data_IF_410397087301
#
_entry.id   IF_410397087301
#
_cell.length_a   1.000
_cell.length_b   1.000
_cell.length_c   1.000
_cell.angle_alpha   90.00
_cell.angle_beta   90.00
_cell.angle_gamma   90.00
#
_symmetry.space_group_name_H-M   'P 1'
#
loop_
_entity.id
_entity.type
_entity.pdbx_description
1 polymer ?
#
# COMPACT_ATOMS: atom_id res chain seq x y z
N UNK A 1 13.41 41.36 -24.38
CA UNK A 1 13.73 40.35 -25.03
C UNK A 1 12.72 39.14 -23.47
N UNK A 2 11.36 39.06 -24.23
CA UNK A 2 10.76 38.10 -23.12
C UNK A 2 11.10 36.44 -23.22
N UNK A 3 11.42 36.01 -21.75
CA UNK A 3 11.91 34.58 -21.47
C UNK A 3 10.37 33.96 -21.29
N UNK A 4 10.24 33.10 -22.05
CA UNK A 4 8.80 32.48 -22.16
C UNK A 4 9.19 31.17 -20.87
N UNK A 5 8.49 31.28 -19.66
CA UNK A 5 8.33 30.46 -19.06
C UNK A 5 7.50 29.23 -19.44
N UNK A 6 8.00 28.28 -20.22
CA UNK A 6 7.74 26.84 -20.51
C UNK A 6 7.87 25.88 -19.31
N UNK A 7 7.36 26.12 -18.33
CA UNK A 7 6.32 25.71 -16.97
C UNK A 7 6.21 24.10 -17.58
N UNK A 8 7.26 23.20 -17.93
CA UNK A 8 7.07 21.76 -18.51
C UNK A 8 6.51 20.86 -17.25
N UNK A 9 4.65 21.02 -17.00
CA UNK A 9 4.52 20.24 -16.31
C UNK A 9 4.54 18.97 -15.67
N UNK A 10 5.78 18.31 -15.12
CA UNK A 10 6.40 16.83 -15.14
C UNK A 10 5.09 15.85 -14.36
N UNK A 11 4.05 15.86 -15.25
CA UNK A 11 3.23 14.75 -14.96
C UNK A 11 3.43 13.47 -14.41
N UNK A 12 4.27 13.50 -13.41
CA UNK A 12 4.83 11.81 -12.93
C UNK A 12 2.96 10.95 -12.21
N UNK A 13 2.77 10.49 -13.19
CA UNK A 13 1.42 9.73 -12.48
C UNK A 13 2.69 8.65 -11.80
N UNK A 14 2.56 8.87 -10.24
CA UNK A 14 2.64 7.18 -9.55
C UNK A 14 1.33 6.74 -9.53
N UNK A 15 0.67 6.03 -10.62
CA UNK A 15 -0.51 5.21 -10.55
C UNK A 15 0.46 3.70 -9.99
N UNK A 16 -0.30 3.25 -8.36
CA UNK A 16 -0.36 2.29 -8.14
C UNK A 16 -1.25 1.49 -9.32
N UNK A 17 -0.44 0.86 -10.57
CA UNK A 17 -0.60 0.33 -11.89
C UNK A 17 -0.46 -1.10 -11.60
N UNK A 18 -2.17 -0.91 -10.79
CA UNK A 18 -2.58 -2.69 -10.38
C UNK A 18 -2.96 -2.63 -11.74
N UNK A 19 -2.27 -3.71 -12.43
CA UNK A 19 -2.77 -4.65 -13.33
C UNK A 19 -3.59 -5.78 -12.84
N UNK A 20 -4.93 -5.84 -13.15
CA UNK A 20 -6.06 -6.77 -12.59
C UNK A 20 -5.55 -8.40 -13.18
N UNK A 21 -5.77 -9.23 -13.06
CA UNK A 21 -5.31 -10.61 -13.70
C UNK A 21 -6.82 -10.92 -13.52
N UNK A 22 -7.08 -11.43 -14.35
CA UNK A 22 -8.59 -12.14 -14.44
C UNK A 22 -8.34 -14.32 -14.21
N UNK A 23 -8.52 -14.28 -13.12
CA UNK A 23 -9.21 -15.48 -12.37
C UNK A 23 -10.85 -16.19 -12.20
N UNK A 24 -11.19 -16.65 -13.07
CA UNK A 24 -12.37 -17.36 -12.46
C UNK A 24 -12.28 -18.49 -11.37
N UNK A 25 -13.18 -18.34 -10.58
CA UNK A 25 -12.81 -19.35 -9.64
C UNK A 25 -14.24 -19.82 -8.95
N UNK A 26 -14.58 -21.61 -9.04
CA UNK A 26 -15.97 -21.90 -9.01
C UNK A 26 -15.98 -21.65 -6.99
N UNK A 27 -17.28 -21.77 -6.59
CA UNK A 27 -17.72 -21.68 -5.10
C UNK A 27 -17.81 -23.07 -4.28
N UNK A 28 -16.79 -23.01 -3.12
CA UNK A 28 -17.07 -24.02 -2.09
C UNK A 28 -17.35 -23.41 -0.94
N UNK A 29 -18.45 -24.01 -0.03
CA UNK A 29 -18.62 -23.29 0.58
C UNK A 29 -18.44 -24.31 2.08
N UNK A 30 -18.07 -23.32 3.08
CA UNK A 30 -18.04 -24.28 4.47
C UNK A 30 -18.14 -22.96 5.51
N UNK A 31 -18.53 -23.08 6.53
CA UNK A 31 -18.89 -21.80 7.45
C UNK A 31 -17.91 -22.61 8.86
N UNK A 32 -17.19 -22.06 9.50
CA UNK A 32 -17.49 -22.08 10.83
C UNK A 32 -17.11 -20.41 11.65
N UNK A 33 -17.73 -20.37 12.84
CA UNK A 33 -17.80 -19.10 13.55
C UNK A 33 -16.45 -19.48 14.66
N UNK A 34 -15.65 -18.73 14.18
CA UNK A 34 -15.02 -18.14 15.74
C UNK A 34 -14.42 -16.68 15.30
N UNK A 35 -14.16 -15.76 16.05
CA UNK A 35 -13.52 -14.22 15.90
C UNK A 35 -11.68 -14.22 16.29
N UNK A 36 -11.14 -13.96 15.67
CA UNK A 36 -10.31 -13.43 15.82
C UNK A 36 -8.99 -13.81 16.60
N UNK A 37 -8.82 -15.13 16.24
CA UNK A 37 -8.22 -15.85 16.92
C UNK A 37 -7.00 -16.64 16.22
N UNK A 38 -5.96 -16.76 16.18
CA UNK A 38 -4.47 -17.66 15.78
C UNK A 38 -4.91 -18.00 14.35
N UNK A 39 -4.00 -17.39 13.37
CA UNK A 39 -4.06 -17.84 12.40
C UNK A 39 -4.63 -19.37 11.88
N UNK A 40 -5.67 -19.65 11.90
CA UNK A 40 -5.71 -21.03 11.86
C UNK A 40 -5.08 -21.67 10.75
N UNK A 41 -4.67 -23.45 10.74
CA UNK A 41 -3.56 -24.26 10.36
C UNK A 41 -3.65 -23.52 8.63
N UNK A 42 -5.10 -23.77 8.00
CA UNK A 42 -5.14 -23.47 6.73
C UNK A 42 -4.52 -22.31 6.08
N UNK A 43 -4.65 -21.03 6.65
CA UNK A 43 -4.25 -19.58 6.31
C UNK A 43 -2.74 -19.83 6.77
N UNK A 44 -2.28 -20.20 7.80
CA UNK A 44 -0.79 -20.58 8.05
C UNK A 44 -0.10 -21.21 7.04
N UNK A 45 -0.57 -21.63 6.45
CA UNK A 45 0.36 -23.00 5.68
C UNK A 45 0.03 -22.13 4.11
N UNK A 46 -1.25 -21.54 3.81
CA UNK A 46 -0.93 -20.31 2.48
C UNK A 46 -0.22 -19.05 2.86
N UNK A 47 0.29 -18.99 4.14
CA UNK A 47 1.36 -17.69 4.35
C UNK A 47 2.53 -18.27 4.13
N UNK A 48 2.95 -19.65 4.36
CA UNK A 48 3.99 -19.82 4.15
C UNK A 48 4.75 -20.08 2.92
N UNK A 49 3.61 -20.39 2.09
CA UNK A 49 3.73 -21.01 0.67
C UNK A 49 4.10 -19.26 -0.14
N UNK A 50 2.96 -18.62 0.24
CA UNK A 50 3.31 -17.31 -0.09
C UNK A 50 4.54 -16.43 0.20
N UNK A 51 4.81 -16.70 1.32
CA UNK A 51 6.29 -16.05 1.51
C UNK A 51 7.31 -17.14 1.20
N UNK A 52 7.33 -18.19 0.67
CA UNK A 52 8.19 -19.25 0.28
C UNK A 52 8.75 -18.75 -0.84
N UNK A 53 7.76 -18.52 -1.92
CA UNK A 53 7.68 -17.82 -3.23
C UNK A 53 8.02 -16.90 -3.35
N UNK A 54 7.61 -15.63 -2.46
CA UNK A 54 8.45 -14.68 -2.37
C UNK A 54 10.01 -14.33 -2.35
N UNK A 55 10.59 -14.99 -1.11
CA UNK A 55 11.74 -15.55 -0.98
C UNK A 55 13.10 -15.85 -1.83
N UNK A 56 12.47 -17.02 -2.24
CA UNK A 56 12.80 -17.78 -3.60
C UNK A 56 12.81 -17.35 -4.78
N UNK A 57 11.96 -16.24 -5.53
CA UNK A 57 11.72 -16.05 -7.07
C UNK A 57 11.70 -14.19 -6.85
N UNK A 58 11.45 -13.82 -5.49
CA UNK A 58 11.03 -12.29 -6.02
C UNK A 58 12.25 -11.12 -5.06
N UNK A 59 12.68 -11.79 -4.13
CA UNK A 59 13.60 -11.13 -3.21
C UNK A 59 15.06 -11.46 -3.56
N UNK A 60 15.63 -10.35 -4.13
CA UNK A 60 17.02 -10.68 -4.49
C UNK A 60 17.86 -11.31 -3.55
N UNK A 61 19.07 -11.47 -4.06
CA UNK A 61 20.24 -11.64 -3.02
C UNK A 61 20.97 -10.05 -1.96
N UNK A 62 20.43 -9.19 -2.74
CA UNK A 62 20.75 -8.13 -1.93
C UNK A 62 19.71 -7.50 -1.22
N UNK A 63 18.41 -8.49 -0.58
CA UNK A 63 16.96 -7.98 -0.12
C UNK A 63 16.32 -6.75 -0.66
N UNK A 64 16.29 -6.69 -1.69
CA UNK A 64 15.39 -5.98 -2.63
C UNK A 64 14.31 -6.89 -2.74
N UNK A 65 13.16 -6.28 -2.91
CA UNK A 65 12.10 -7.08 -3.77
C UNK A 65 11.65 -6.72 -5.00
N UNK A 66 11.46 -7.76 -6.11
CA UNK A 66 11.76 -7.44 -7.44
C UNK A 66 9.80 -7.08 -7.70
N UNK A 67 9.74 -5.80 -8.32
CA UNK A 67 7.99 -5.42 -8.35
C UNK A 67 7.22 -6.30 -9.18
N UNK A 68 7.84 -7.14 -10.44
CA UNK A 68 6.85 -8.08 -10.90
C UNK A 68 8.12 -9.68 -11.14
N UNK A 69 7.07 -10.37 -11.41
CA UNK A 69 7.97 -11.89 -11.44
C UNK A 69 8.47 -11.64 -12.74
N UNK A 70 8.01 -11.15 -13.91
CA UNK A 70 8.19 -11.36 -14.87
C UNK A 70 8.84 -9.82 -15.44
N UNK A 71 10.09 -9.97 -15.79
CA UNK A 71 10.91 -8.50 -16.48
C UNK A 71 9.84 -8.19 -17.59
N UNK A 72 9.12 -7.09 -17.76
CA UNK A 72 8.74 -6.68 -19.07
C UNK A 72 9.26 -5.54 -19.32
N UNK A 73 8.84 -4.52 -20.90
CA UNK A 73 9.66 -3.86 -21.04
C UNK A 73 9.19 -2.38 -20.57
N UNK A 74 10.36 -1.52 -19.92
CA UNK A 74 10.44 -0.48 -19.31
C UNK A 74 9.48 0.50 -20.05
N UNK A 75 8.35 0.83 -19.25
CA UNK A 75 7.75 2.35 -19.90
C UNK A 75 8.26 2.84 -18.61
N UNK A 76 8.31 4.50 -18.88
CA UNK A 76 8.88 5.40 -17.93
C UNK A 76 7.64 5.69 -16.79
N UNK A 77 6.57 4.93 -17.27
CA UNK A 77 5.26 4.92 -16.02
C UNK A 77 5.12 4.15 -15.49
N UNK A 78 5.38 2.64 -15.87
CA UNK A 78 5.37 1.55 -14.72
C UNK A 78 6.71 0.69 -14.55
N UNK A 79 6.78 0.54 -13.48
CA UNK A 79 8.35 -0.72 -12.81
C UNK A 79 7.69 -1.90 -13.65
N UNK A 80 9.03 -2.41 -13.80
CA UNK A 80 9.17 -3.82 -14.14
C UNK A 80 9.58 -4.65 -13.66
N UNK A 81 9.59 -6.16 -14.20
CA UNK A 81 10.08 -7.22 -13.12
C UNK A 81 11.48 -6.62 -12.12
N UNK A 82 12.61 -5.77 -13.19
CA UNK A 82 13.73 -6.28 -12.45
C UNK A 82 14.01 -4.73 -11.26
N UNK A 83 12.80 -3.91 -10.99
CA UNK A 83 12.89 -3.27 -10.50
C UNK A 83 12.81 -3.13 -9.31
N UNK A 84 13.13 -2.49 -7.92
CA UNK A 84 12.66 -2.40 -7.00
C UNK A 84 11.89 -0.84 -6.60
N UNK A 85 10.65 -1.28 -5.55
CA UNK A 85 10.25 -0.24 -5.45
C UNK A 85 10.00 0.47 -4.00
N UNK A 86 10.23 1.36 -3.13
CA UNK A 86 10.24 1.64 -1.77
C UNK A 86 9.01 1.11 -1.16
N UNK A 87 7.89 0.55 -1.98
CA UNK A 87 6.27 0.78 -1.41
C UNK A 87 6.37 -0.92 -1.42
N UNK A 88 7.39 -1.55 -2.21
CA UNK A 88 7.39 -3.14 -1.45
C UNK A 88 8.52 -3.56 -0.28
N UNK A 89 9.33 -2.51 -0.43
CA UNK A 89 10.36 -2.53 0.93
C UNK A 89 9.84 -2.47 2.01
N UNK A 90 8.89 -1.46 1.92
CA UNK A 90 7.92 -0.56 3.27
C UNK A 90 7.03 -2.12 3.42
N UNK A 91 6.39 -2.15 2.78
CA UNK A 91 5.46 -3.66 3.01
C UNK A 91 6.01 -4.72 3.65
N UNK A 92 7.43 -5.16 2.64
CA UNK A 92 8.16 -6.51 3.55
C UNK A 92 8.15 -6.14 4.78
N UNK A 93 9.11 -4.55 5.38
CA UNK A 93 9.37 -4.22 6.66
C UNK A 93 8.28 -4.62 7.43
N UNK A 94 7.44 -3.97 7.19
CA UNK A 94 6.12 -4.04 8.39
C UNK A 94 5.12 -5.35 8.54
N UNK A 95 5.98 -6.59 7.09
CA UNK A 95 5.30 -7.87 7.15
C UNK A 95 6.80 -8.82 8.13
N UNK A 96 7.83 -8.27 8.07
CA UNK A 96 8.80 -8.80 8.87
C UNK A 96 8.61 -8.56 10.22
N UNK A 97 8.15 -7.37 10.74
CA UNK A 97 7.92 -7.16 12.13
C UNK A 97 6.29 -7.78 12.80
N UNK A 98 5.56 -7.96 12.01
CA UNK A 98 4.13 -8.88 12.16
C UNK A 98 4.58 -10.29 12.07
N UNK A 99 5.62 -10.96 11.50
CA UNK A 99 6.13 -12.44 11.82
C UNK A 99 7.02 -11.96 12.95
N UNK A 100 7.50 -11.15 13.95
CA UNK A 100 8.89 -11.29 14.43
C UNK A 100 10.18 -11.86 13.96
N UNK A 101 9.93 -11.21 12.58
CA UNK A 101 11.57 -11.82 11.86
C UNK A 101 12.62 -10.56 11.92
N UNK A 102 13.41 -10.05 12.70
CA UNK A 102 14.23 -9.54 12.83
C UNK A 102 15.22 -9.52 11.81
N UNK A 103 15.65 -10.33 11.63
CA UNK A 103 16.37 -11.00 10.07
C UNK A 103 16.03 -10.35 8.87
N UNK A 104 14.76 -10.44 8.42
CA UNK A 104 14.66 -10.38 7.35
C UNK A 104 13.86 -8.65 7.44
N UNK A 105 13.88 -8.06 8.60
CA UNK A 105 13.93 -6.52 8.76
C UNK A 105 14.91 -6.19 8.65
N UNK A 106 16.02 -6.72 9.27
CA UNK A 106 17.74 -6.04 9.18
C UNK A 106 17.99 -5.88 7.83
N UNK A 107 17.98 -7.18 6.94
CA UNK A 107 17.71 -7.62 5.48
C UNK A 107 17.45 -6.43 4.52
N UNK A 108 15.93 -6.03 4.95
CA UNK A 108 15.02 -5.19 4.02
C UNK A 108 15.90 -3.51 4.46
N UNK A 109 15.84 -3.59 5.58
CA UNK A 109 16.22 -2.02 5.88
C UNK A 109 17.49 -1.99 5.09
N UNK A 110 18.64 -2.90 5.41
CA UNK A 110 20.26 -2.50 4.46
C UNK A 110 19.90 -2.38 3.49
N UNK A 111 18.88 -2.95 2.71
CA UNK A 111 18.64 -3.02 1.24
C UNK A 111 18.46 -1.20 1.05
N UNK A 112 17.69 -0.82 1.66
CA UNK A 112 17.29 0.33 1.55
C UNK A 112 18.03 1.55 2.31
N UNK A 113 18.95 1.67 2.77
CA UNK A 113 20.23 2.32 3.50
C UNK A 113 20.99 1.73 2.56
N UNK A 114 21.45 1.12 1.59
CA UNK A 114 22.01 1.22 0.45
C UNK A 114 22.00 1.54 -0.76
N UNK A 115 20.39 1.13 -1.23
CA UNK A 115 20.28 1.26 -2.67
C UNK A 115 19.24 2.37 -2.90
N UNK A 116 18.37 2.38 -2.05
CA UNK A 116 17.12 3.79 -2.00
C UNK A 116 17.39 4.85 -0.90
N UNK A 117 18.17 4.94 -0.09
CA UNK A 117 18.52 6.39 0.45
C UNK A 117 19.59 6.65 -0.34
N UNK A 118 19.27 7.88 -0.88
CA UNK A 118 19.90 8.99 -1.18
C UNK A 118 20.48 9.84 -0.41
N UNK A 119 20.47 9.76 0.54
CA UNK A 119 20.81 11.01 1.52
C UNK A 119 20.03 11.84 2.15
N UNK A 120 19.08 12.50 0.92
CA UNK A 120 18.37 13.67 0.94
C UNK A 120 17.02 12.91 0.99
N UNK A 121 16.67 12.22 -0.13
CA UNK A 121 15.32 11.55 0.00
C UNK A 121 15.18 9.60 -0.03
N UNK A 122 14.52 8.89 0.34
CA UNK A 122 14.66 7.45 -0.11
C UNK A 122 13.57 7.27 -1.66
N UNK A 123 14.81 7.02 -2.03
CA UNK A 123 14.20 7.23 -4.08
C UNK A 123 13.25 5.92 -4.42
N UNK A 124 11.94 6.66 -4.34
CA UNK A 124 10.40 5.42 -4.52
C UNK A 124 10.97 4.22 -5.37
N UNK A 125 11.95 4.11 -6.41
CA UNK A 125 12.20 3.42 -7.35
C UNK A 125 14.30 3.21 -7.37
N UNK A 126 14.57 1.80 -7.87
CA UNK A 126 16.11 1.35 -7.90
C UNK A 126 15.74 0.74 -9.07
N UNK A 127 16.76 0.84 -9.78
CA UNK A 127 16.81 -0.05 -10.97
C UNK A 127 18.64 -0.36 -11.52
N UNK A 128 18.93 -1.23 -12.53
CA UNK A 128 20.07 -1.15 -13.20
C UNK A 128 20.95 0.23 -13.38
N UNK A 129 20.07 1.46 -13.50
CA UNK A 129 20.57 2.39 -13.32
C UNK A 129 20.78 3.24 -11.99
N UNK A 130 20.34 2.96 -11.15
CA UNK A 130 20.82 3.22 -9.72
C UNK A 130 19.34 3.44 -9.13
N UNK A 131 19.28 4.52 -8.07
CA UNK A 131 18.17 5.11 -7.47
C UNK A 131 17.39 6.11 -8.21
N UNK A 132 16.69 6.06 -8.25
CA UNK A 132 15.49 7.63 -9.41
C UNK A 132 15.88 9.09 -8.20
N UNK A 133 15.62 9.85 -8.45
CA UNK A 133 15.89 11.04 -7.52
C UNK A 133 14.71 11.62 -7.36
N UNK A 134 13.35 10.79 -6.59
CA UNK A 134 12.05 11.29 -6.44
C UNK A 134 11.50 9.99 -5.63
N UNK A 135 10.92 10.74 -4.53
CA UNK A 135 10.71 9.75 -3.78
C UNK A 135 8.90 9.59 -3.59
N UNK A 136 8.39 8.76 -3.12
CA UNK A 136 7.07 9.06 -2.77
C UNK A 136 6.75 8.85 -1.15
N UNK A 137 5.72 9.67 -0.92
CA UNK A 137 5.47 9.63 0.77
C UNK A 137 4.64 8.78 1.05
N UNK A 138 4.20 8.05 0.41
CA UNK A 138 3.29 6.83 1.12
C UNK A 138 4.20 5.73 1.65
N UNK A 139 5.36 5.64 0.54
CA UNK A 139 6.10 4.72 1.00
C UNK A 139 6.97 4.88 1.92
N UNK A 140 7.73 6.22 2.15
CA UNK A 140 8.25 6.89 2.91
C UNK A 140 7.76 6.50 4.63
N UNK A 141 6.52 6.73 4.56
CA UNK A 141 5.78 6.82 6.00
C UNK A 141 5.15 5.33 6.55
N UNK A 142 5.30 4.45 5.32
CA UNK A 142 5.48 3.05 5.66
C UNK A 142 7.00 2.73 5.72
N UNK A 143 7.80 3.35 5.61
CA UNK A 143 9.25 2.55 6.00
C UNK A 143 9.32 2.94 7.64
N UNK A 144 9.03 4.87 7.82
CA UNK A 144 8.84 5.31 8.75
C UNK A 144 7.79 4.40 10.05
N UNK A 145 6.85 3.66 9.62
CA UNK A 145 5.85 3.27 10.35
C UNK A 145 6.49 1.78 10.98
N UNK A 146 7.39 1.19 10.08
CA UNK A 146 7.86 0.03 10.48
C UNK A 146 8.98 -0.07 11.29
N UNK A 147 9.69 1.14 10.99
CA UNK A 147 10.85 1.23 11.64
C UNK A 147 10.36 1.42 13.19
N UNK A 148 9.18 1.80 13.70
CA UNK A 148 8.74 2.86 14.92
C UNK A 148 8.45 1.49 15.33
N UNK A 149 7.37 -0.15 14.42
CA UNK A 149 6.97 -0.74 14.87
C UNK A 149 7.93 -1.78 15.56
N UNK A 150 8.89 -1.22 14.99
CA UNK A 150 10.28 -2.26 15.07
C UNK A 150 11.21 -2.52 16.20
N UNK A 151 11.28 -0.73 16.62
CA UNK A 151 11.88 -0.57 17.83
C UNK A 151 10.87 -0.61 18.63
N UNK A 152 9.70 -1.24 19.08
CA UNK A 152 8.74 -1.18 20.14
C UNK A 152 8.53 -2.97 20.38
N UNK A 153 9.39 -3.36 18.78
CA UNK A 153 9.37 -5.20 19.67
C UNK A 153 10.68 -5.67 19.41
N UNK A 154 11.81 -5.20 18.83
CA UNK A 154 12.92 -5.50 18.89
C UNK A 154 14.21 -4.47 19.78
N UNK A 155 13.71 -3.68 20.05
CA UNK A 155 14.35 -2.66 20.57
C UNK A 155 15.38 -2.17 19.47
N UNK A 156 16.27 -1.11 20.47
CA UNK A 156 17.65 -1.19 19.22
C UNK A 156 17.43 0.46 18.79
N UNK A 157 18.17 0.44 17.82
CA UNK A 157 18.00 2.01 17.22
C UNK A 157 17.23 2.30 16.37
N UNK A 158 16.07 1.82 15.96
CA UNK A 158 15.14 2.15 14.52
C UNK A 158 14.12 3.21 15.12
N UNK A 159 13.94 3.73 16.36
CA UNK A 159 13.11 5.11 16.57
C UNK A 159 13.92 5.85 15.90
N UNK A 160 15.37 6.40 16.34
CA UNK A 160 16.34 6.90 15.89
C UNK A 160 16.25 6.97 14.13
N UNK A 161 16.52 6.31 13.37
CA UNK A 161 16.29 5.83 12.24
C UNK A 161 14.66 6.69 11.86
N UNK A 162 14.12 5.79 12.15
CA UNK A 162 12.60 6.38 11.86
C UNK A 162 12.36 8.41 12.07
N UNK A 163 12.75 8.78 13.11
CA UNK A 163 12.45 9.94 13.48
C UNK A 163 13.75 10.98 12.75
N UNK A 164 14.69 10.30 11.78
CA UNK A 164 15.56 11.14 11.28
C UNK A 164 15.14 10.87 9.93
N UNK A 165 14.34 9.90 9.07
CA UNK A 165 13.62 9.41 8.16
C UNK A 165 12.16 10.76 8.02
N UNK A 166 11.62 10.96 9.20
CA UNK A 166 10.58 11.52 9.58
C UNK A 166 10.85 13.12 8.97
N UNK A 167 11.95 13.32 9.75
CA UNK A 167 12.17 15.11 9.71
C UNK A 167 12.71 15.16 8.62
N UNK A 168 13.67 14.15 7.07
CA UNK A 168 14.32 14.76 6.20
C UNK A 168 12.82 14.65 4.86
N UNK A 169 11.76 13.85 5.15
CA UNK A 169 10.61 13.76 5.00
C UNK A 169 9.63 14.86 5.16
N UNK A 170 9.59 15.59 6.30
CA UNK A 170 9.00 16.88 6.59
C UNK A 170 9.75 17.84 6.02
N UNK A 171 11.20 18.12 5.59
CA UNK A 171 11.50 19.28 5.05
C UNK A 171 11.46 19.23 3.81
N UNK A 172 11.07 18.12 3.06
CA UNK A 172 10.97 17.24 1.31
C UNK A 172 9.34 17.33 1.00
N UNK A 173 8.39 17.01 1.45
CA UNK A 173 7.08 16.93 1.23
C UNK A 173 6.03 17.48 2.15
N UNK A 174 6.70 18.48 2.96
CA UNK A 174 5.68 18.73 3.94
C UNK A 174 5.85 20.89 3.56
N UNK A 175 4.69 21.65 3.04
CA UNK A 175 4.48 23.03 3.17
C UNK A 175 3.45 23.24 3.53
N UNK A 176 3.07 24.47 4.30
CA UNK A 176 2.12 25.15 5.21
C UNK A 176 1.62 23.82 5.69
N UNK A 177 2.05 23.07 7.01
CA UNK A 177 1.49 21.57 6.92
C UNK A 177 0.45 20.33 5.84
N UNK A 178 0.62 20.64 4.57
CA UNK A 178 0.22 19.98 3.47
C UNK A 178 0.89 19.44 3.11
N UNK A 179 0.79 18.02 3.29
CA UNK A 179 1.76 16.54 2.70
C UNK A 179 1.62 16.85 1.10
N UNK A 180 2.39 16.57 0.09
CA UNK A 180 2.27 16.01 -1.24
C UNK A 180 2.88 14.79 -1.33
N UNK A 181 2.41 14.47 -2.93
CA UNK A 181 2.55 12.69 -2.91
C UNK A 181 3.94 12.31 -2.98
N UNK A 182 4.78 13.37 -3.53
CA UNK A 182 6.15 13.05 -4.07
C UNK A 182 6.91 14.21 -4.06
N UNK A 183 7.89 14.20 -3.78
CA UNK A 183 9.30 15.15 -4.12
C UNK A 183 10.43 14.66 -4.86
N UNK A 184 10.74 15.74 -6.09
CA UNK A 184 11.72 15.23 -6.94
C UNK A 184 13.02 16.40 -6.35
N UNK A 185 13.78 16.06 -6.17
CA UNK A 185 15.51 15.97 -5.55
C UNK A 185 16.06 16.79 -6.58
N UNK A 186 16.20 16.18 -7.26
CA UNK A 186 16.89 17.14 -9.28
C UNK A 186 16.07 18.34 -9.27
N UNK A 187 15.36 18.56 -9.14
CA UNK A 187 14.31 19.90 -9.50
C UNK A 187 13.59 20.70 -8.27
N UNK A 188 14.05 20.19 -6.94
CA UNK A 188 13.61 20.88 -5.89
C UNK A 188 12.71 20.81 -5.60
N UNK A 189 11.67 20.06 -5.89
CA UNK A 189 9.97 20.37 -6.24
C UNK A 189 9.03 19.33 -6.05
N UNK A 190 7.67 19.39 -5.46
CA UNK A 190 6.90 19.22 -5.45
C UNK A 190 5.86 19.13 -6.39
N UNK A 191 4.87 17.71 -6.28
CA UNK A 191 3.90 17.80 -7.08
C UNK A 191 2.74 18.98 -6.80
N UNK A 192 1.90 19.28 -7.41
CA UNK A 192 0.40 20.49 -6.30
C UNK A 192 -0.94 19.42 -6.01
N UNK A 193 -0.32 18.32 -5.50
CA UNK A 193 -1.54 17.28 -5.13
C UNK A 193 -1.49 16.33 -4.01
N UNK A 194 -2.70 15.53 -3.32
CA UNK A 194 -1.76 14.98 -2.37
C UNK A 194 -3.02 13.72 -3.08
N UNK A 195 -2.54 12.20 -3.00
CA UNK A 195 -3.81 11.34 -2.84
C UNK A 195 -4.05 10.87 -1.81
N UNK A 196 -5.41 10.48 -1.60
CA UNK A 196 -5.85 10.34 -0.67
C UNK A 196 -5.65 9.08 0.47
N UNK A 197 -5.39 7.82 -0.71
CA UNK A 197 -4.68 7.22 0.42
C UNK A 197 -3.27 6.76 0.35
N UNK A 198 -2.19 7.93 0.22
CA UNK A 198 -1.11 8.59 0.81
C UNK A 198 -0.93 9.07 2.25
N UNK A 199 -2.67 9.37 2.55
CA UNK A 199 -2.15 10.13 3.95
C UNK A 199 -2.34 9.26 4.91
N UNK A 200 -1.21 8.82 5.77
CA UNK A 200 -1.08 7.85 6.59
C UNK A 200 -1.43 8.05 7.76
N UNK A 201 -2.62 8.34 8.21
CA UNK A 201 -3.09 9.27 9.61
C UNK A 201 -2.86 8.96 11.09
N UNK A 202 -2.16 7.37 10.50
CA UNK A 202 -2.24 6.29 11.68
C UNK A 202 -0.26 6.97 12.35
N UNK A 203 0.19 7.27 11.11
CA UNK A 203 1.67 7.20 11.59
C UNK A 203 1.95 8.57 11.82
N UNK A 204 1.44 9.96 11.15
CA UNK A 204 1.39 10.88 11.53
C UNK A 204 1.27 11.07 13.00
N UNK A 205 0.06 10.65 13.39
CA UNK A 205 -0.51 10.64 14.93
C UNK A 205 0.61 9.92 15.44
N UNK A 206 0.75 8.82 15.39
CA UNK A 206 2.17 8.77 15.80
C UNK A 206 3.54 9.44 16.30
N UNK A 207 3.90 10.50 15.17
CA UNK A 207 4.97 11.23 14.74
C UNK A 207 4.90 12.31 15.95
N UNK A 208 3.22 12.94 16.12
CA UNK A 208 3.16 13.71 16.69
C UNK A 208 3.77 13.53 18.13
N UNK A 209 3.60 12.28 18.97
CA UNK A 209 4.01 11.83 20.50
C UNK A 209 5.61 12.67 20.05
N UNK A 210 6.66 12.19 19.24
CA UNK A 210 7.82 12.85 19.17
C UNK A 210 7.90 14.33 19.11
N UNK A 211 7.23 14.88 17.55
CA UNK A 211 7.44 16.14 16.89
C UNK A 211 6.25 16.81 16.79
N UNK A 212 6.19 17.63 17.54
CA UNK A 212 4.35 18.62 17.68
C UNK A 212 4.53 18.93 15.86
N UNK A 213 5.00 18.96 15.38
CA UNK A 213 4.58 19.36 13.87
C UNK A 213 4.07 18.55 12.82
N UNK A 214 4.43 17.35 13.07
CA UNK A 214 3.39 16.79 12.61
C UNK A 214 2.17 16.72 13.73
N UNK A 215 1.17 16.88 14.58
CA UNK A 215 0.03 17.02 14.87
C UNK A 215 -0.86 18.03 14.24
N UNK A 216 -0.03 19.03 13.85
CA UNK A 216 -0.59 20.36 12.79
C UNK A 216 -0.86 19.73 11.09
N UNK A 217 0.09 18.68 10.74
CA UNK A 217 -0.04 18.11 9.55
C UNK A 217 -0.98 16.92 9.88
N UNK A 218 -1.13 15.97 10.67
CA UNK A 218 -1.80 15.06 10.84
C UNK A 218 -3.48 16.24 10.85
N UNK A 219 -3.82 17.37 11.28
CA UNK A 219 -5.28 17.70 11.41
C UNK A 219 -5.43 18.15 10.06
N UNK A 220 -4.65 18.86 9.39
CA UNK A 220 -5.09 19.20 8.02
C UNK A 220 -4.96 18.37 7.19
N UNK A 221 -4.27 17.11 6.98
CA UNK A 221 -4.19 15.87 6.34
C UNK A 221 -6.00 15.20 6.69
N UNK A 222 -6.04 15.24 7.68
CA UNK A 222 -7.78 14.58 8.15
C UNK A 222 -8.50 14.89 7.68
N UNK A 223 -8.24 16.11 7.77
CA UNK A 223 -9.79 17.52 7.23
C UNK A 223 -9.85 16.78 6.07
N UNK A 224 -8.55 16.82 5.05
CA UNK A 224 -8.71 16.47 3.37
C UNK A 224 -8.96 15.67 3.06
N UNK A 225 -9.04 14.18 3.94
CA UNK A 225 -9.61 12.94 3.70
C UNK A 225 -10.84 12.52 4.53
N UNK A 226 -11.60 13.25 5.15
CA UNK A 226 -12.66 13.21 5.75
C UNK A 226 -13.92 14.26 4.62
N UNK A 227 -13.10 15.36 4.11
CA UNK A 227 -14.20 16.40 2.92
C UNK A 227 -14.08 14.97 1.70
N UNK A 228 -12.87 14.05 1.40
CA UNK A 228 -12.86 13.87 0.60
C UNK A 228 -13.76 12.23 -0.07
N UNK A 229 -14.84 12.42 0.90
CA UNK A 229 -16.32 11.37 1.47
C UNK A 229 -16.98 11.72 -0.01
N UNK A 230 -17.23 11.04 -0.83
CA UNK A 230 -17.74 11.12 -1.95
C UNK A 230 -19.40 11.03 -1.59
N UNK A 231 -20.30 10.52 -1.40
CA UNK A 231 -21.93 10.40 -0.34
C UNK A 231 -22.03 9.10 -0.17
N UNK A 232 -23.71 9.16 0.34
CA UNK A 232 -23.34 7.92 1.43
C UNK A 232 -24.05 6.67 0.89
N UNK A 233 -24.24 6.96 -0.99
CA UNK A 233 -25.01 5.93 -1.86
C UNK A 233 -23.45 5.45 -2.05
N UNK A 234 -22.76 6.02 -2.45
CA UNK A 234 -21.16 5.58 -2.49
C UNK A 234 -20.29 5.64 -1.81
N UNK A 235 -19.98 5.66 -0.61
CA UNK A 235 -19.43 5.81 0.57
C UNK A 235 -18.29 5.62 0.56
N UNK A 236 -17.33 6.26 -0.44
CA UNK A 236 -15.63 5.61 -0.84
C UNK A 236 -15.08 6.86 -0.92
N UNK A 237 -13.70 7.13 -1.19
CA UNK A 237 -12.78 8.48 -1.02
C UNK A 237 -12.95 8.98 -2.46
N UNK A 238 -12.14 10.29 -3.07
CA UNK A 238 -11.99 10.62 -4.19
C UNK A 238 -10.33 9.90 -3.94
N UNK A 239 -9.81 9.94 -4.95
CA UNK A 239 -8.38 9.66 -5.47
C UNK A 239 -7.54 10.74 -5.44
N UNK A 240 -7.72 11.92 -5.20
CA UNK A 240 -6.97 12.92 -4.75
C UNK A 240 -7.69 14.32 -4.65
N UNK A 241 -6.69 15.22 -4.00
CA UNK A 241 -7.02 16.72 -3.36
C UNK A 241 -6.09 17.52 -4.39
N UNK A 242 -6.13 18.50 -5.06
CA UNK A 242 -5.09 19.28 -5.85
C UNK A 242 -5.35 20.49 -4.80
N UNK A 243 -3.79 20.96 -4.56
CA UNK A 243 -4.04 22.73 -3.53
C UNK A 243 -3.76 23.10 -4.37
N UNK A 244 -4.09 23.57 -5.35
CA UNK A 244 -3.63 24.67 -7.14
C UNK A 244 -5.54 24.88 -6.81
N UNK A 245 -6.02 23.87 -7.28
CA UNK A 245 -7.50 24.60 -7.88
C UNK A 245 -8.20 24.16 -6.67
N UNK A 246 -8.37 23.69 -5.28
CA UNK A 246 -8.68 23.58 -4.17
C UNK A 246 -10.01 22.45 -4.27
N UNK A 247 -9.60 21.46 -5.23
CA UNK A 247 -10.88 20.21 -5.44
C UNK A 247 -10.31 19.44 -5.46
N UNK A 248 -10.95 18.09 -5.07
CA UNK A 248 -11.35 16.46 -5.47
C UNK A 248 -11.02 16.21 -6.83
N UNK A 249 -10.22 15.50 -7.35
CA UNK A 249 -10.50 15.07 -8.39
C UNK A 249 -11.56 14.16 -8.83
N UNK A 250 -12.33 14.24 -9.99
CA UNK A 250 -13.69 14.11 -10.40
C UNK A 250 -14.00 13.03 -11.31
N UNK A 251 -12.30 12.01 -11.33
CA UNK A 251 -12.74 10.54 -11.93
C UNK A 251 -13.01 9.80 -11.69
N UNK A 252 -13.17 7.99 -12.59
CA UNK A 252 -13.43 6.91 -11.43
C UNK A 252 -12.58 6.64 -10.68
N UNK A 253 -12.98 5.59 -9.38
CA UNK A 253 -12.67 5.35 -8.08
C UNK A 253 -12.16 4.37 -8.77
N UNK A 254 -10.80 4.26 -8.01
CA UNK A 254 -9.58 3.06 -7.70
C UNK A 254 -9.78 2.26 -6.56
N UNK A 255 -10.61 1.08 -6.64
CA UNK A 255 -11.03 0.42 -5.16
C UNK A 255 -9.35 0.27 -4.11
N UNK A 256 -8.21 -0.28 -4.67
CA UNK A 256 -7.64 -0.22 -4.11
C UNK A 256 -6.85 1.14 -3.40
N UNK A 257 -7.24 2.49 -4.08
CA UNK A 257 -6.98 3.57 -3.67
C UNK A 257 -8.15 3.54 -2.08
N UNK A 258 -9.26 4.07 -2.70
CA UNK A 258 -10.36 3.62 -2.03
C UNK A 258 -10.24 3.16 -0.78
N UNK A 259 -10.03 1.69 -0.82
CA UNK A 259 -10.11 0.97 0.62
C UNK A 259 -8.58 1.04 1.60
N UNK A 260 -7.39 1.79 0.64
CA UNK A 260 -6.49 2.22 1.67
C UNK A 260 -6.57 3.37 2.37
N UNK A 261 -7.32 4.35 1.45
CA UNK A 261 -7.87 5.46 2.11
C UNK A 261 -8.91 4.87 3.63
N UNK A 262 -9.91 3.97 3.51
CA UNK A 262 -10.79 3.23 4.45
C UNK A 262 -9.93 2.72 5.34
N UNK A 263 -8.77 2.17 5.08
CA UNK A 263 -7.79 1.15 5.95
C UNK A 263 -6.93 2.46 6.67
N UNK A 264 -6.51 3.63 6.28
CA UNK A 264 -6.22 4.65 7.04
C UNK A 264 -6.95 5.11 8.19
N UNK A 265 -8.04 5.40 8.04
CA UNK A 265 -9.51 6.15 8.62
C UNK A 265 -9.71 4.74 9.56
N UNK A 266 -10.01 3.52 9.39
CA UNK A 266 -9.71 3.12 10.36
C UNK A 266 -8.90 2.27 11.65
N UNK A 267 -7.23 2.61 11.30
CA UNK A 267 -6.71 2.55 11.98
C UNK A 267 -6.30 3.63 12.95
N UNK A 268 -7.21 5.27 12.83
CA UNK A 268 -7.20 5.82 13.51
C UNK A 268 -9.22 6.08 14.49
N UNK A 269 -9.50 5.22 13.78
CA UNK A 269 -11.11 5.09 14.76
C UNK A 269 -12.06 5.87 13.93
N UNK A 270 -11.98 6.54 12.92
CA UNK A 270 -12.10 7.50 12.09
C UNK A 270 -13.00 6.96 10.52
N UNK A 271 -12.86 5.69 10.33
CA UNK A 271 -13.71 5.06 9.23
C UNK A 271 -15.28 5.38 9.51
N UNK A 272 -16.09 5.95 8.32
CA UNK A 272 -17.57 5.80 8.78
C UNK A 272 -18.16 4.45 8.43
N UNK A 273 -18.88 4.24 10.18
CA UNK A 273 -20.02 2.61 9.58
C UNK A 273 -20.55 2.69 8.52
N UNK A 274 -20.97 3.15 7.58
CA UNK A 274 -21.39 3.11 6.03
C UNK A 274 -20.29 2.84 5.20
N UNK A 275 -19.55 3.28 5.48
CA UNK A 275 -18.15 2.90 4.62
C UNK A 275 -17.97 1.29 4.74
N UNK A 276 -18.06 0.67 6.13
CA UNK A 276 -17.26 -0.39 6.32
C UNK A 276 -18.65 -1.22 6.28
N UNK A 277 -19.72 -0.75 6.08
CA UNK A 277 -21.22 -2.19 5.76
C UNK A 277 -20.96 -2.01 4.46
N UNK A 278 -21.21 -0.86 3.54
CA UNK A 278 -20.57 -1.20 1.79
C UNK A 278 -19.68 -1.95 1.24
N UNK A 279 -18.09 -2.01 1.96
CA UNK A 279 -17.31 -2.94 1.79
C UNK A 279 -17.60 -4.81 2.10
N UNK A 280 -18.09 -4.45 3.48
CA UNK A 280 -18.97 -5.59 3.83
C UNK A 280 -19.74 -6.64 3.16
N UNK A 281 -20.97 -5.66 2.84
CA UNK A 281 -21.98 -6.44 1.68
C UNK A 281 -21.71 -6.33 0.38
N UNK A 282 -20.43 -5.60 0.25
CA UNK A 282 -20.06 -5.78 -1.86
C UNK A 282 -19.26 -7.19 -1.42
N UNK A 283 -18.77 -7.50 -0.26
CA UNK A 283 -17.99 -9.12 -0.15
C UNK A 283 -19.00 -10.44 -0.17
N UNK A 284 -19.89 -10.11 0.25
CA UNK A 284 -21.06 -10.76 0.60
C UNK A 284 -21.87 -11.14 -0.37
N UNK A 285 -22.46 -10.22 -1.28
CA UNK A 285 -23.05 -10.06 -2.23
C UNK A 285 -22.51 -10.50 -3.81
N UNK A 286 -21.56 -10.95 -3.79
CA UNK A 286 -20.25 -11.52 -4.80
C UNK A 286 -18.74 -11.03 -4.84
N UNK A 287 -18.19 -9.33 -5.13
CA UNK A 287 -17.61 -8.73 -5.20
C UNK A 287 -17.10 -7.87 -5.11
N UNK A 288 -15.96 -6.92 -4.84
CA UNK A 288 -15.48 -5.87 -5.16
C UNK A 288 -14.72 -5.56 -6.65
N UNK A 289 -15.23 -5.01 -7.02
CA UNK A 289 -14.53 -4.38 -8.19
C UNK A 289 -13.24 -3.72 -8.14
N UNK A 290 -12.01 -3.70 -9.33
CA UNK A 290 -11.21 -2.73 -9.13
C UNK A 290 -11.07 -1.47 -10.14
N UNK A 291 -12.75 -0.70 -10.50
CA UNK A 291 -12.93 -0.08 -10.73
C UNK A 291 -14.14 0.40 -10.68
N UNK A 292 -14.99 1.41 -10.23
CA UNK A 292 -15.94 2.24 -10.37
C UNK A 292 -16.31 3.57 -10.73
N UNK A 293 -17.32 3.92 -11.35
CA UNK A 293 -17.64 5.48 -11.46
C UNK A 293 -17.77 5.85 -10.34
N UNK A 294 -18.00 7.43 -10.25
CA UNK A 294 -18.55 8.01 -9.16
C UNK A 294 -19.74 8.11 -8.34
N UNK A 295 -20.58 7.35 -9.17
CA UNK A 295 -21.78 7.09 -8.60
C UNK A 295 -22.18 5.84 -8.15
N UNK A 296 -21.17 5.04 -8.25
CA UNK A 296 -20.96 3.42 -7.66
C UNK A 296 -21.35 2.28 -8.81
N UNK A 297 -21.49 2.91 -9.79
CA UNK A 297 -21.79 1.99 -10.97
C UNK A 297 -20.32 0.97 -11.36
N UNK A 298 -20.88 0.18 -11.29
CA UNK A 298 -19.38 -0.92 -11.89
C UNK A 298 -18.43 -0.34 -13.24
N UNK A 299 -17.40 0.10 -13.58
CA UNK A 299 -16.53 0.25 -14.37
C UNK A 299 -15.77 -1.19 -14.77
N UNK A 300 -15.35 -1.72 -14.12
CA UNK A 300 -14.34 -2.83 -14.40
C UNK A 300 -15.30 -4.26 -13.80
N UNK A 301 -14.93 -5.32 -14.64
CA UNK A 301 -15.33 -6.62 -14.43
C UNK A 301 -13.72 -7.22 -13.61
N UNK A 302 -12.93 -7.02 -12.94
CA UNK A 302 -11.75 -7.34 -12.40
C UNK A 302 -11.35 -7.12 -11.12
N UNK A 303 -11.41 -8.33 -10.22
CA UNK A 303 -11.32 -8.72 -9.06
C UNK A 303 -9.22 -8.32 -8.61
N UNK A 304 -9.18 -8.14 -7.04
CA UNK A 304 -7.55 -8.15 -7.30
C UNK A 304 -7.61 -8.59 -5.34
N UNK A 305 -6.44 -9.33 -5.46
CA UNK A 305 -5.84 -10.52 -4.17
C UNK A 305 -5.60 -9.22 -2.94
N UNK A 306 -5.06 -7.99 -3.50
CA UNK A 306 -4.67 -6.83 -2.94
C UNK A 306 -6.22 -5.84 -1.94
N UNK A 307 -7.46 -5.90 -3.06
CA UNK A 307 -8.49 -5.38 -2.33
C UNK A 307 -8.90 -6.22 -1.65
N UNK A 308 -8.94 -7.50 -1.18
CA UNK A 308 -9.23 -8.35 -0.42
C UNK A 308 -8.44 -8.42 0.56
N UNK A 309 -7.23 -8.47 0.82
CA UNK A 309 -6.03 -7.95 1.64
C UNK A 309 -6.11 -6.48 2.51
N UNK A 310 -6.79 -5.85 1.91
CA UNK A 310 -6.74 -4.41 2.21
C UNK A 310 -8.11 -4.54 2.96
N UNK A 311 -9.47 -5.22 2.85
CA UNK A 311 -10.30 -5.12 3.59
C UNK A 311 -10.59 -5.98 4.49
N UNK A 312 -9.84 -7.29 4.55
CA UNK A 312 -9.31 -8.24 5.73
C UNK A 312 -8.24 -7.37 6.98
N UNK A 313 -7.67 -5.85 6.26
CA UNK A 313 -7.03 -5.38 7.11
C UNK A 313 -8.07 -4.66 7.91
N UNK A 314 -8.76 -3.81 6.82
CA UNK A 314 -9.58 -3.15 7.81
C UNK A 314 -10.54 -3.88 8.81
N UNK A 315 -11.18 -5.08 8.44
CA UNK A 315 -12.15 -5.81 9.39
C UNK A 315 -10.99 -6.25 10.88
N UNK A 316 -9.81 -6.18 10.27
CA UNK A 316 -8.86 -6.19 11.76
C UNK A 316 -9.38 -5.05 12.68
N UNK A 317 -8.91 -3.84 12.08
CA UNK A 317 -8.90 -2.64 12.52
C UNK A 317 -10.11 -2.45 13.49
N UNK A 318 -11.34 -3.10 13.01
CA UNK A 318 -12.76 -2.54 13.51
C UNK A 318 -13.30 -4.02 14.04
N UNK A 319 -12.51 -5.15 14.28
CA UNK A 319 -12.95 -6.20 14.82
C UNK A 319 -13.95 -6.76 14.95
N UNK A 320 -13.79 -6.64 13.12
CA UNK A 320 -15.08 -7.70 12.12
C UNK A 320 -14.43 -8.52 11.60
N UNK A 321 -15.11 -9.89 12.89
CA UNK A 321 -14.24 -11.24 12.34
C UNK A 321 -15.11 -12.08 10.84
N UNK A 322 -16.40 -11.65 11.15
CA UNK A 322 -17.29 -12.14 9.53
C UNK A 322 -16.86 -11.31 8.77
N UNK A 323 -16.27 -10.09 8.61
CA UNK A 323 -16.07 -9.47 7.56
C UNK A 323 -14.34 -9.66 6.61
N UNK A 324 -13.65 -10.19 8.05
CA UNK A 324 -12.54 -10.77 7.98
C UNK A 324 -12.03 -11.77 7.22
N UNK A 325 -13.11 -13.14 7.87
CA UNK A 325 -13.06 -14.36 7.07
C UNK A 325 -13.81 -14.27 6.08
N UNK A 326 -15.04 -13.36 5.21
CA UNK A 326 -14.97 -13.14 4.31
C UNK A 326 -14.24 -12.91 3.46
N UNK A 327 -13.18 -11.55 3.49
CA UNK A 327 -12.07 -11.31 2.54
C UNK A 327 -10.97 -12.79 2.57
N UNK A 328 -11.00 -12.92 3.76
CA UNK A 328 -9.83 -14.73 3.50
C UNK A 328 -10.20 -15.30 2.76
N UNK A 329 -11.57 -15.92 2.86
CA UNK A 329 -11.99 -16.85 1.73
C UNK A 329 -11.54 -16.01 -0.07
N UNK A 330 -12.29 -15.37 0.23
CA UNK A 330 -12.19 -14.44 -1.42
C UNK A 330 -10.65 -14.32 -2.00
N UNK A 331 -9.61 -13.57 -0.62
CA UNK A 331 -8.19 -13.46 -1.07
C UNK A 331 -7.91 -14.86 -1.48
N UNK A 332 -7.83 -15.79 -0.48
CA UNK A 332 -7.48 -17.45 -0.57
C UNK A 332 -7.57 -18.00 -2.20
N UNK A 333 -9.16 -17.60 -2.78
CA UNK A 333 -9.55 -17.54 -3.98
C UNK A 333 -8.14 -17.40 -5.03
N UNK A 334 -7.49 -16.63 -4.66
CA UNK A 334 -6.58 -16.13 -6.21
C UNK A 334 -4.99 -17.16 -6.06
N UNK A 335 -4.72 -17.62 -4.67
CA UNK A 335 -3.61 -17.74 -4.51
C UNK A 335 -3.55 -19.26 -5.53
N UNK A 336 -2.19 -19.55 -6.24
CA UNK A 336 -2.05 -20.45 -6.66
C UNK A 336 -1.58 -21.95 -6.23
N UNK A 337 -2.75 -22.83 -5.78
CA UNK A 337 -2.17 -24.05 -4.91
C UNK A 337 -1.98 -25.30 -5.84
N UNK A 338 -1.86 -25.25 -7.43
CA UNK A 338 -1.58 -26.37 -8.37
C UNK A 338 0.09 -26.63 -7.57
N UNK A 339 0.43 -27.65 -7.56
CA UNK A 339 2.10 -27.55 -7.39
C UNK A 339 2.69 -27.84 -8.36
N UNK A 340 2.18 -27.74 -9.18
CA UNK A 340 2.86 -28.40 -10.88
C UNK A 340 3.21 -26.69 -11.65
N UNK A 341 2.83 -25.34 -11.35
CA UNK A 341 2.70 -24.49 -11.67
C UNK A 341 3.72 -23.63 -11.40
N UNK A 342 4.41 -23.21 -12.21
CA UNK A 342 5.78 -22.00 -11.78
C UNK A 342 5.64 -21.30 -10.87
N UNK A 343 4.05 -20.62 -10.53
CA UNK A 343 4.24 -19.53 -9.78
C UNK A 343 3.21 -20.41 -8.39
N UNK A 344 3.33 -21.40 -7.90
CA UNK A 344 3.10 -22.24 -6.44
C UNK A 344 2.79 -21.74 -5.44
N UNK A 345 2.34 -21.39 -4.49
CA UNK A 345 2.08 -20.56 -3.45
C UNK A 345 1.94 -18.86 -3.66
N UNK A 346 1.93 -18.40 -4.83
CA UNK A 346 1.57 -17.02 -5.24
C UNK A 346 0.45 -16.53 -5.35
N UNK A 347 -0.03 -15.42 -4.89
CA UNK A 347 -0.97 -14.71 -6.14
C UNK A 347 -0.51 -14.09 -6.91
N UNK A 348 -0.88 -15.05 -8.17
CA UNK A 348 -0.37 -15.02 -9.15
C UNK A 348 -1.60 -14.93 -10.16
N UNK A 349 -1.26 -14.80 -11.60
CA UNK A 349 -2.74 -15.70 -12.84
C UNK A 349 -1.84 -16.50 -13.42
N UNK A 350 -1.96 -18.12 -12.78
CA UNK A 350 -1.66 -19.21 -13.26
C UNK A 350 -1.13 -19.45 -15.18
N UNK A 351 -1.36 -18.15 -15.86
CA UNK A 351 -1.61 -18.95 -17.07
C UNK A 351 -0.79 -17.59 -18.09
N UNK A 352 -0.76 -16.41 -17.49
CA UNK A 352 0.18 -15.46 -17.98
C UNK A 352 1.50 -15.17 -17.02
N UNK A 353 1.57 -15.41 -15.83
CA UNK A 353 2.41 -16.13 -14.54
C UNK A 353 2.37 -14.14 -14.57
N UNK A 354 1.40 -13.46 -14.34
CA UNK A 354 1.15 -11.83 -14.51
C UNK A 354 0.96 -12.16 -12.60
N UNK A 355 2.63 -11.47 -11.17
CA UNK A 355 2.10 -11.52 -10.75
C UNK A 355 3.04 -9.97 -9.94
N UNK A 356 2.87 -9.57 -8.87
CA UNK A 356 2.69 -8.07 -8.48
C UNK A 356 3.36 -8.30 -6.96
N UNK A 357 4.36 -8.11 -6.21
CA UNK A 357 5.09 -7.72 -4.79
C UNK A 357 4.10 -7.21 -4.24
N UNK A 358 3.17 -6.22 -4.66
CA UNK A 358 1.92 -5.39 -3.77
C UNK A 358 1.02 -6.62 -3.06
N UNK A 359 0.40 -7.33 -4.66
CA UNK A 359 -0.80 -8.03 -4.05
C UNK A 359 -0.12 -8.90 -2.75
N UNK A 360 0.75 -9.94 -3.13
CA UNK A 360 1.49 -10.48 -2.69
C UNK A 360 2.08 -10.19 -1.34
N UNK A 361 2.84 -9.23 -1.29
CA UNK A 361 2.89 -8.90 0.34
C UNK A 361 1.90 -8.71 1.06
N UNK A 362 0.85 -7.49 0.48
CA UNK A 362 -0.61 -7.12 1.08
C UNK A 362 -1.54 -8.57 1.28
N UNK A 363 -1.43 -9.41 1.15
CA UNK A 363 -1.73 -10.77 1.47
C UNK A 363 -0.81 -11.15 2.65
N UNK A 364 0.51 -11.55 2.75
CA UNK A 364 1.03 -11.31 3.79
C UNK A 364 0.75 -10.77 4.77
N UNK A 365 0.43 -9.61 4.60
CA UNK A 365 -0.07 -8.48 5.82
C UNK A 365 -1.45 -8.98 6.23
N UNK A 366 -2.39 -9.20 5.70
CA UNK A 366 -3.50 -9.42 5.93
C UNK A 366 -3.45 -11.29 6.49
N UNK A 367 -2.55 -12.06 6.44
CA UNK A 367 -2.68 -12.95 7.43
C UNK A 367 -1.80 -13.10 8.97
N UNK A 368 -1.15 -12.19 9.09
CA UNK A 368 -0.49 -11.73 10.35
C UNK A 368 -0.60 -10.76 10.86
N UNK A 369 -1.21 -9.26 10.33
CA UNK A 369 -1.64 -8.12 11.09
C UNK A 369 -2.77 -8.77 12.21
N UNK A 370 -2.42 -8.30 13.50
CA UNK A 370 -3.02 -8.91 14.81
C UNK A 370 -3.95 -7.25 14.92
#
# INVERSE_FOLDING_TARGET
>A
MMKSNMKKTVLIFLMLSVFLSTSCAPPGTDRQEDGLREIGPKNARREELCFDFLKNEMITQQGGVRTNYLDKDHTADFATGAEVLSESMGLLMLYAVAKNDETLFQSSLGFIEEYLDTGDIIAYRYSDKGAYQVNAFVDDMRIIRALILADDLFGGRYLEIALAYADRLYQTNIEDHYAYDMYDNEYGLCNDFITLCYIDLYTMRVLGDYDEKWKNVFTVMREIVEEGYISDEFPMYASSYSYTSRRYRKGDINMIEAALTALNLARIDACPRRTLDYLKDSIRNGAIYGVYKRNGMKKSDTESTAIYAICALIAKEVEDGEMYAMCMDKMNGFQVIDDTSEVYGAFADPVSLDLYSFDNLMALLAYRQR
#
